data_IF_095895159482
#
_entry.id   IF_095895159482
#
_cell.length_a   1.000
_cell.length_b   1.000
_cell.length_c   1.000
_cell.angle_alpha   90.00
_cell.angle_beta   90.00
_cell.angle_gamma   90.00
#
_symmetry.space_group_name_H-M   'P 1'
#
loop_
_entity.id
_entity.type
_entity.pdbx_description
1 polymer ?
#
# COMPACT_ATOMS: atom_id res chain seq x y z
N UNK A 1 25.74 -12.75 -17.64
CA UNK A 1 25.26 -11.64 -18.39
C UNK A 1 24.50 -12.36 -19.26
N UNK A 2 22.75 -11.94 -20.07
CA UNK A 2 22.34 -12.96 -21.04
C UNK A 2 22.07 -11.56 -21.88
N UNK A 3 22.67 -11.40 -22.99
CA UNK A 3 22.59 -10.18 -23.86
C UNK A 3 21.02 -10.23 -24.39
N UNK A 4 20.05 -11.05 -24.08
CA UNK A 4 18.58 -10.97 -24.26
C UNK A 4 18.27 -10.23 -23.37
N UNK A 5 18.40 -10.62 -22.06
CA UNK A 5 17.79 -9.66 -20.64
C UNK A 5 17.95 -8.22 -21.02
N UNK A 6 19.55 -7.75 -21.47
CA UNK A 6 19.84 -6.25 -21.55
C UNK A 6 18.77 -5.57 -22.45
N UNK A 7 19.02 -5.88 -23.47
CA UNK A 7 18.15 -5.91 -25.22
C UNK A 7 16.21 -5.97 -24.78
N UNK A 8 16.00 -6.50 -23.72
CA UNK A 8 14.34 -6.66 -23.43
C UNK A 8 14.41 -4.97 -22.39
N UNK A 9 15.34 -5.02 -21.28
CA UNK A 9 14.96 -3.59 -20.34
C UNK A 9 15.17 -2.69 -21.58
N UNK A 10 16.16 -2.28 -21.81
CA UNK A 10 16.61 -1.38 -22.93
C UNK A 10 15.26 -0.85 -23.84
N UNK A 11 14.56 -1.94 -24.08
CA UNK A 11 13.11 -1.87 -25.12
C UNK A 11 12.34 -1.29 -23.99
N UNK A 12 11.73 -1.95 -22.71
CA UNK A 12 10.58 -1.42 -21.91
C UNK A 12 11.17 0.13 -21.43
N UNK A 13 12.65 0.66 -21.83
CA UNK A 13 13.12 1.80 -21.03
C UNK A 13 12.86 3.02 -22.25
N UNK A 14 12.82 2.24 -23.46
CA UNK A 14 12.61 2.96 -24.64
C UNK A 14 11.40 2.96 -24.70
N UNK A 15 10.34 2.19 -24.72
CA UNK A 15 8.97 2.46 -24.94
C UNK A 15 8.19 3.39 -23.56
N UNK A 16 8.77 3.01 -22.21
CA UNK A 16 8.53 4.68 -21.54
C UNK A 16 8.85 5.73 -21.75
N UNK A 17 10.11 5.99 -21.98
CA UNK A 17 10.70 7.33 -22.34
C UNK A 17 9.96 7.89 -23.37
N UNK A 18 9.88 7.09 -24.30
CA UNK A 18 8.83 7.16 -25.68
C UNK A 18 7.51 7.96 -25.44
N UNK A 19 6.90 7.52 -24.77
CA UNK A 19 5.34 7.64 -23.98
C UNK A 19 5.70 9.18 -22.94
N UNK A 20 6.70 9.07 -22.12
CA UNK A 20 6.98 10.28 -21.93
C UNK A 20 6.93 11.70 -22.63
N UNK A 21 7.71 11.12 -23.69
CA UNK A 21 7.75 12.80 -24.73
C UNK A 21 6.99 12.29 -25.52
N UNK A 22 5.79 11.85 -25.24
CA UNK A 22 4.42 11.54 -26.10
C UNK A 22 5.46 11.41 -28.04
N UNK A 23 6.26 10.76 -28.46
CA UNK A 23 6.80 10.77 -29.52
C UNK A 23 6.16 9.71 -29.95
N UNK A 24 5.05 8.88 -30.03
CA UNK A 24 4.38 7.80 -30.25
C UNK A 24 2.89 7.96 -30.13
N UNK A 25 2.14 7.74 -30.07
CA UNK A 25 0.59 6.34 -29.65
C UNK A 25 1.28 5.35 -29.67
N UNK A 26 0.43 4.67 -28.73
CA UNK A 26 0.73 3.47 -28.51
C UNK A 26 1.03 2.51 -29.54
N UNK A 27 2.78 2.10 -30.20
CA UNK A 27 2.55 1.18 -30.85
C UNK A 27 1.77 -0.30 -30.93
N UNK A 28 0.84 -0.74 -32.07
CA UNK A 28 0.22 -1.73 -31.71
C UNK A 28 0.94 -3.15 -31.67
N UNK A 29 2.67 -3.23 -31.30
CA UNK A 29 3.37 -4.03 -30.89
C UNK A 29 4.07 -3.75 -29.43
N UNK A 30 3.68 -2.98 -28.49
CA UNK A 30 4.36 -2.84 -27.11
C UNK A 30 3.29 -4.18 -26.33
N UNK A 31 4.10 -4.53 -25.52
CA UNK A 31 3.56 -5.84 -24.62
C UNK A 31 3.45 -5.46 -23.80
N UNK A 32 2.38 -6.49 -23.52
CA UNK A 32 1.22 -5.92 -22.06
C UNK A 32 2.26 -5.23 -21.10
N UNK A 33 3.59 -5.61 -20.65
CA UNK A 33 4.46 -5.57 -19.70
C UNK A 33 4.80 -3.82 -19.45
N UNK A 34 5.47 -3.97 -20.68
CA UNK A 34 5.11 -1.77 -21.60
C UNK A 34 4.37 -1.13 -20.91
N UNK A 35 3.05 -1.64 -21.21
CA UNK A 35 1.35 -0.79 -20.90
C UNK A 35 1.28 -0.28 -19.43
N UNK A 36 1.54 -1.37 -18.78
CA UNK A 36 1.49 -1.41 -17.27
C UNK A 36 2.37 -0.28 -16.70
N UNK A 37 3.91 -1.06 -17.10
CA UNK A 37 4.77 0.16 -16.85
C UNK A 37 4.66 1.28 -17.21
N UNK A 38 4.16 1.80 -18.45
CA UNK A 38 4.02 3.39 -18.73
C UNK A 38 2.83 3.54 -17.24
N UNK A 39 1.57 3.48 -17.22
CA UNK A 39 0.87 3.79 -16.56
C UNK A 39 1.85 4.12 -14.85
N UNK A 40 1.84 2.85 -14.47
CA UNK A 40 2.33 2.90 -13.21
C UNK A 40 3.92 3.74 -13.24
N UNK A 41 4.57 3.95 -13.96
CA UNK A 41 5.93 4.58 -13.47
C UNK A 41 5.75 6.80 -14.18
N UNK A 42 4.87 6.65 -15.17
CA UNK A 42 4.29 7.69 -15.16
C UNK A 42 3.41 8.30 -13.72
N UNK A 43 2.34 7.19 -13.61
CA UNK A 43 1.80 8.22 -12.39
C UNK A 43 3.10 8.13 -11.13
N UNK A 44 3.69 7.62 -11.15
CA UNK A 44 5.14 7.74 -9.90
C UNK A 44 5.35 9.33 -10.46
N UNK A 45 6.08 9.44 -11.38
CA UNK A 45 6.88 10.24 -11.86
C UNK A 45 5.47 11.56 -11.58
N UNK A 46 4.74 11.51 -12.12
CA UNK A 46 3.87 12.85 -12.05
C UNK A 46 3.97 13.40 -10.25
N UNK A 47 4.07 12.12 -9.55
CA UNK A 47 3.80 12.35 -8.30
C UNK A 47 4.87 12.84 -7.41
N UNK A 48 6.26 12.51 -7.96
CA UNK A 48 7.63 13.21 -7.92
C UNK A 48 7.73 14.49 -8.64
N UNK A 49 7.12 14.96 -9.44
CA UNK A 49 7.45 16.03 -10.07
C UNK A 49 6.48 16.79 -9.39
N UNK A 50 5.45 16.51 -9.20
CA UNK A 50 4.33 17.44 -7.85
C UNK A 50 5.25 17.79 -6.76
N UNK A 51 5.86 16.51 -6.35
CA UNK A 51 5.91 16.91 -4.22
C UNK A 51 7.22 17.26 -4.34
N UNK A 52 8.34 17.34 -5.33
CA UNK A 52 9.39 17.43 -5.05
C UNK A 52 9.82 18.51 -6.16
N UNK A 53 8.87 19.25 -6.78
CA UNK A 53 9.37 20.14 -7.40
C UNK A 53 10.68 21.41 -7.17
N UNK A 54 10.76 21.88 -6.25
CA UNK A 54 11.36 22.76 -5.49
C UNK A 54 12.55 22.13 -5.64
N UNK A 55 13.01 20.89 -5.14
CA UNK A 55 13.97 19.95 -4.96
C UNK A 55 14.47 19.85 -6.15
N UNK A 56 13.85 19.12 -7.86
CA UNK A 56 13.73 19.12 -8.90
C UNK A 56 14.19 20.26 -9.39
N UNK A 57 14.00 21.77 -9.19
CA UNK A 57 14.20 22.99 -9.95
C UNK A 57 16.04 23.47 -9.70
N UNK A 58 16.14 22.49 -8.77
CA UNK A 58 18.03 23.04 -8.42
C UNK A 58 18.64 22.64 -8.89
N UNK A 59 18.45 21.66 -10.01
CA UNK A 59 19.43 21.13 -10.50
C UNK A 59 19.21 21.44 -12.01
N UNK A 60 19.94 21.32 -12.18
CA UNK A 60 20.57 21.90 -13.91
C UNK A 60 20.87 21.18 -14.75
N UNK A 61 20.05 19.70 -15.53
CA UNK A 61 20.68 18.75 -16.32
C UNK A 61 20.96 19.27 -17.80
N UNK A 62 22.10 19.71 -17.70
CA UNK A 62 22.42 20.50 -19.23
C UNK A 62 23.43 19.06 -20.34
N UNK A 63 23.20 18.18 -19.84
CA UNK A 63 24.26 17.13 -21.05
C UNK A 63 23.30 15.75 -20.37
N UNK A 64 23.89 14.85 -21.21
CA UNK A 64 23.38 13.40 -21.17
C UNK A 64 24.20 12.53 -20.46
N UNK A 65 25.84 13.57 -19.69
CA UNK A 65 26.48 12.81 -19.18
C UNK A 65 26.23 13.45 -17.60
N UNK A 66 25.71 14.99 -17.73
CA UNK A 66 24.99 15.55 -16.05
C UNK A 66 23.76 14.17 -16.16
N UNK A 67 22.97 14.05 -16.89
CA UNK A 67 21.74 12.95 -16.84
C UNK A 67 21.97 11.75 -15.77
N UNK A 68 23.08 11.51 -16.57
CA UNK A 68 23.96 10.09 -16.31
C UNK A 68 24.77 10.06 -14.72
N UNK A 69 24.59 11.11 -14.14
CA UNK A 69 26.02 11.50 -12.99
C UNK A 69 24.77 11.12 -12.16
N UNK A 70 24.32 12.44 -12.57
CA UNK A 70 22.72 12.53 -11.19
C UNK A 70 22.09 11.39 -11.22
N UNK A 71 21.48 10.36 -12.60
CA UNK A 71 20.84 9.29 -12.39
C UNK A 71 21.18 8.28 -11.36
N UNK A 72 23.05 7.98 -11.89
CA UNK A 72 23.66 7.14 -10.75
C UNK A 72 23.97 7.12 -9.46
N UNK A 73 23.96 9.10 -9.55
CA UNK A 73 23.99 9.36 -7.61
C UNK A 73 22.63 9.46 -6.76
N UNK A 74 21.22 9.35 -7.75
CA UNK A 74 20.01 9.27 -6.72
C UNK A 74 19.78 7.57 -6.69
N UNK A 75 19.94 6.96 -7.99
CA UNK A 75 20.04 5.30 -7.66
C UNK A 75 20.52 4.51 -6.98
N UNK A 76 21.73 5.29 -6.68
CA UNK A 76 23.08 4.24 -5.99
C UNK A 76 22.29 4.90 -4.28
N UNK A 77 22.07 6.09 -3.94
CA UNK A 77 21.70 6.25 -2.77
C UNK A 77 19.85 5.89 -2.41
N UNK A 78 19.30 5.87 -3.96
CA UNK A 78 18.22 5.00 -3.59
C UNK A 78 18.20 3.27 -3.01
N UNK A 79 19.17 2.74 -3.60
CA UNK A 79 19.48 1.28 -3.35
C UNK A 79 20.54 1.01 -2.79
N UNK A 80 20.78 1.95 -1.71
CA UNK A 80 22.29 2.05 -0.70
C UNK A 80 21.64 0.96 0.20
N UNK A 81 20.44 0.71 1.04
CA UNK A 81 19.79 0.05 1.68
C UNK A 81 19.60 -1.45 1.38
N UNK A 82 20.42 -1.76 0.18
CA UNK A 82 20.62 -3.31 -0.57
C UNK A 82 18.97 -3.55 -0.44
N UNK A 83 17.70 -3.22 -0.11
CA UNK A 83 16.04 -3.08 -0.28
C UNK A 83 15.82 -3.77 -1.85
N UNK A 84 15.68 -4.06 -2.66
CA UNK A 84 15.09 -4.13 -3.68
C UNK A 84 13.30 -4.86 -3.45
N UNK A 85 12.63 -3.90 -4.37
CA UNK A 85 11.16 -4.41 -4.46
C UNK A 85 11.29 -3.64 -5.86
N UNK A 86 9.42 -4.12 -6.49
CA UNK A 86 8.93 -3.59 -7.68
C UNK A 86 8.60 -2.41 -7.62
N UNK A 87 8.29 -2.06 -6.86
CA UNK A 87 8.03 -0.41 -6.63
C UNK A 87 9.43 0.45 -6.86
N UNK A 88 10.48 0.24 -6.17
CA UNK A 88 11.60 0.56 -6.32
C UNK A 88 12.25 0.57 -7.46
N UNK A 89 11.64 -0.39 -8.43
CA UNK A 89 12.63 -0.90 -9.81
C UNK A 89 11.72 0.32 -10.76
N UNK A 90 10.50 0.47 -10.08
CA UNK A 90 9.22 1.22 -11.19
C UNK A 90 9.85 2.72 -10.61
N UNK A 91 10.33 2.95 -10.07
CA UNK A 91 11.03 4.53 -9.57
C UNK A 91 12.29 4.82 -10.63
N UNK A 92 13.16 3.64 -10.94
CA UNK A 92 14.47 3.91 -12.05
C UNK A 92 13.75 4.50 -13.27
N UNK A 93 12.62 3.64 -13.62
CA UNK A 93 11.80 4.39 -14.71
C UNK A 93 11.34 5.29 -14.68
N UNK A 94 10.98 5.66 -13.66
CA UNK A 94 10.02 7.11 -13.59
C UNK A 94 11.25 8.05 -13.33
N UNK A 95 12.41 8.03 -12.53
CA UNK A 95 13.49 9.05 -12.80
C UNK A 95 14.12 9.58 -14.07
N UNK A 96 14.32 8.33 -14.82
CA UNK A 96 14.56 8.48 -15.89
C UNK A 96 13.83 9.13 -17.35
N UNK A 97 12.68 9.28 -16.90
CA UNK A 97 11.49 10.09 -17.07
C UNK A 97 11.37 11.30 -17.01
N UNK A 98 11.56 11.65 -15.75
CA UNK A 98 12.10 13.22 -14.93
C UNK A 98 13.15 13.73 -15.79
N UNK A 99 14.11 12.67 -15.93
CA UNK A 99 15.37 12.92 -16.64
C UNK A 99 15.94 13.49 -18.21
N UNK A 100 14.75 13.11 -18.77
CA UNK A 100 15.06 13.28 -20.11
C UNK A 100 13.72 14.43 -20.62
N UNK A 101 12.79 14.61 -19.95
CA UNK A 101 12.19 15.93 -19.73
C UNK A 101 13.06 17.33 -19.46
N UNK A 102 13.89 17.32 -18.20
CA UNK A 102 14.82 17.83 -18.12
C UNK A 102 16.09 18.39 -19.58
N UNK A 103 16.48 17.36 -19.71
CA UNK A 103 17.70 17.54 -20.34
C UNK A 103 17.21 18.12 -22.02
N UNK A 104 15.52 18.09 -22.51
CA UNK A 104 15.07 18.28 -23.44
C UNK A 104 14.52 19.73 -23.10
N UNK A 105 14.60 19.90 -22.00
CA UNK A 105 14.14 21.36 -21.96
C UNK A 105 15.10 22.60 -21.85
N UNK A 106 15.84 21.96 -21.60
CA UNK A 106 17.20 22.87 -21.83
C UNK A 106 17.76 22.91 -23.18
N UNK A 107 17.54 21.76 -23.78
CA UNK A 107 18.13 22.19 -25.78
C UNK A 107 17.48 22.43 -26.48
N UNK A 108 18.03 23.43 -27.31
CA UNK A 108 17.44 24.08 -28.57
C UNK A 108 17.02 23.62 -29.56
N UNK A 109 17.54 22.31 -29.52
CA UNK A 109 17.34 21.01 -30.92
C UNK A 109 17.28 20.18 -30.14
N UNK A 110 15.86 18.86 -29.88
CA UNK A 110 15.91 17.76 -28.95
C UNK A 110 16.81 16.72 -30.00
N UNK A 111 17.96 16.17 -30.05
CA UNK A 111 18.85 15.43 -30.70
C UNK A 111 17.84 13.88 -30.49
N UNK A 112 17.23 13.75 -31.55
CA UNK A 112 16.37 12.02 -31.85
C UNK A 112 16.54 11.09 -31.25
N UNK A 113 17.23 10.70 -30.82
CA UNK A 113 18.17 9.93 -29.90
C UNK A 113 18.67 9.88 -28.29
N UNK A 114 18.55 11.43 -27.80
CA UNK A 114 18.22 11.51 -26.38
C UNK A 114 17.49 10.14 -25.50
N UNK A 115 16.80 9.86 -25.97
CA UNK A 115 15.84 9.14 -25.51
C UNK A 115 16.82 7.62 -25.28
N UNK A 116 17.01 7.25 -26.37
CA UNK A 116 18.23 6.39 -26.26
C UNK A 116 19.12 6.05 -25.48
N UNK A 117 20.19 7.06 -24.74
CA UNK A 117 21.06 7.02 -24.27
C UNK A 117 20.45 6.96 -22.81
N UNK A 118 19.13 8.14 -22.54
CA UNK A 118 18.86 7.44 -20.70
C UNK A 118 18.60 6.32 -20.89
N UNK A 119 17.36 5.40 -21.63
CA UNK A 119 17.43 4.38 -21.95
C UNK A 119 18.77 3.13 -21.54
N UNK A 120 19.36 3.27 -22.13
CA UNK A 120 20.65 2.31 -22.00
C UNK A 120 21.34 2.76 -20.84
N UNK A 121 21.67 4.05 -19.86
CA UNK A 121 22.05 3.61 -18.89
C UNK A 121 21.17 3.50 -17.70
N UNK A 122 19.89 3.67 -17.89
CA UNK A 122 18.79 2.82 -17.15
C UNK A 122 18.58 1.61 -17.59
N UNK A 123 18.56 0.84 -18.16
CA UNK A 123 18.37 -0.62 -18.54
C UNK A 123 19.71 -1.20 -17.78
N UNK A 124 21.40 -0.73 -18.20
CA UNK A 124 22.19 -1.41 -17.50
C UNK A 124 22.20 -0.74 -15.63
N UNK A 125 21.64 -0.05 -15.35
CA UNK A 125 21.48 0.01 -13.70
C UNK A 125 20.61 -0.92 -13.57
N UNK A 126 19.36 -1.13 -13.72
CA UNK A 126 18.66 -2.03 -13.53
C UNK A 126 19.23 -4.05 -13.71
N UNK A 127 19.68 -3.87 -14.95
CA UNK A 127 20.65 -5.30 -14.98
C UNK A 127 21.57 -5.71 -14.02
N UNK A 128 22.59 -4.53 -13.75
CA UNK A 128 23.72 -4.55 -12.99
C UNK A 128 23.13 -4.59 -11.18
N UNK A 129 21.91 -4.09 -11.09
CA UNK A 129 21.97 -3.66 -9.49
C UNK A 129 20.67 -4.06 -9.39
N UNK A 130 19.76 -4.63 -9.80
CA UNK A 130 18.46 -5.48 -10.01
C UNK A 130 17.61 -6.78 -10.51
N UNK A 131 18.88 -7.05 -11.39
CA UNK A 131 18.43 -8.14 -12.79
C UNK A 131 18.62 -9.58 -11.76
N UNK A 132 18.93 -9.74 -10.98
CA UNK A 132 19.23 -11.05 -10.27
C UNK A 132 18.18 -10.80 -9.59
N UNK A 133 17.82 -9.98 -8.77
CA UNK A 133 16.25 -9.81 -7.79
C UNK A 133 15.13 -9.99 -8.88
N UNK A 134 14.71 -9.35 -9.99
CA UNK A 134 14.16 -9.72 -11.01
C UNK A 134 13.63 -11.20 -10.97
N UNK A 135 15.01 -11.74 -11.54
CA UNK A 135 14.57 -13.59 -11.70
C UNK A 135 14.52 -14.25 -11.01
N UNK A 136 14.89 -13.84 -10.02
CA UNK A 136 14.58 -14.61 -8.29
C UNK A 136 13.30 -14.56 -8.06
N UNK A 137 12.29 -12.87 -8.84
CA UNK A 137 10.56 -12.86 -8.13
C UNK A 137 10.24 -12.66 -9.49
N UNK A 138 10.03 -14.12 -10.23
CA UNK A 138 8.99 -14.18 -11.20
C UNK A 138 9.37 -13.89 -13.22
N UNK A 139 10.47 -13.08 -13.19
CA UNK A 139 10.68 -12.01 -13.81
C UNK A 139 9.78 -10.78 -14.66
N UNK A 140 10.21 -10.45 -15.71
CA UNK A 140 9.00 -9.31 -16.34
C UNK A 140 7.42 -10.29 -16.81
N UNK A 141 7.32 -10.87 -15.56
CA UNK A 141 5.64 -11.47 -15.84
C UNK A 141 4.80 -10.44 -15.48
N UNK A 142 3.96 -9.88 -16.01
CA UNK A 142 3.02 -9.33 -15.08
C UNK A 142 2.16 -9.47 -13.62
N UNK A 143 2.33 -10.68 -13.58
CA UNK A 143 1.61 -11.55 -12.73
C UNK A 143 1.94 -11.70 -10.81
N UNK A 144 3.55 -11.08 -11.09
CA UNK A 144 4.73 -11.45 -10.08
C UNK A 144 4.85 -8.98 -9.84
N UNK A 145 4.40 -8.59 -10.65
CA UNK A 145 4.74 -7.13 -10.65
C UNK A 145 3.54 -6.83 -9.12
N UNK A 146 2.75 -7.00 -8.95
CA UNK A 146 1.72 -7.33 -7.99
C UNK A 146 2.33 -8.34 -6.87
N UNK A 147 3.35 -9.28 -7.23
CA UNK A 147 3.56 -10.49 -6.42
C UNK A 147 4.58 -9.78 -5.44
N UNK A 148 4.56 -9.76 -3.99
CA UNK A 148 5.75 -9.23 -3.07
C UNK A 148 6.22 -9.78 -2.36
N UNK A 149 6.93 -11.00 -2.74
CA UNK A 149 7.45 -11.78 -1.51
C UNK A 149 8.78 -11.72 -0.35
N UNK A 150 8.75 -10.13 -0.82
CA UNK A 150 10.05 -9.78 -0.14
C UNK A 150 9.92 -8.98 0.53
N UNK A 151 9.25 -8.11 0.80
CA UNK A 151 9.41 -6.86 1.92
C UNK A 151 9.41 -7.03 3.40
N UNK A 152 9.38 -8.29 3.79
CA UNK A 152 8.95 -8.53 5.23
C UNK A 152 10.35 -9.03 6.07
N UNK A 153 11.24 -9.00 5.19
CA UNK A 153 12.63 -9.83 5.98
C UNK A 153 13.43 -8.84 7.03
N UNK A 154 13.65 -7.41 7.01
CA UNK A 154 14.77 -7.03 7.58
C UNK A 154 14.13 -5.19 7.86
N UNK A 155 12.94 -5.37 8.05
CA UNK A 155 12.67 -3.81 8.73
C UNK A 155 12.95 -4.23 10.74
N UNK A 156 13.42 -5.40 10.84
CA UNK A 156 13.70 -5.29 12.56
C UNK A 156 14.91 -5.13 13.24
N UNK A 157 15.93 -4.46 12.35
CA UNK A 157 16.96 -4.62 12.87
C UNK A 157 17.96 -2.90 12.31
N UNK A 158 17.44 -1.58 12.84
CA UNK A 158 18.53 -0.97 12.88
C UNK A 158 17.60 0.05 13.85
N UNK A 159 17.39 0.11 15.43
CA UNK A 159 17.48 1.06 16.60
C UNK A 159 19.08 0.88 17.09
N UNK A 160 20.18 1.69 16.47
CA UNK A 160 21.19 2.03 16.86
C UNK A 160 22.24 2.70 16.35
N UNK A 161 22.64 3.91 16.28
CA UNK A 161 23.61 4.35 16.47
C UNK A 161 24.80 4.98 14.97
N UNK A 162 24.88 6.28 15.75
CA UNK A 162 26.38 7.30 15.13
C UNK A 162 26.21 7.78 13.70
N UNK A 163 25.59 9.16 13.88
CA UNK A 163 25.79 10.50 12.74
C UNK A 163 27.20 9.95 12.76
N UNK A 164 27.29 10.29 11.18
CA UNK A 164 28.63 11.52 10.65
C UNK A 164 28.34 12.57 10.38
N UNK A 165 29.60 13.41 11.07
CA UNK A 165 29.74 14.84 10.85
C UNK A 165 30.32 15.21 9.75
N UNK A 166 30.29 15.57 8.85
CA UNK A 166 30.58 17.12 8.03
C UNK A 166 29.39 17.68 6.72
N UNK A 167 29.52 18.63 6.90
CA UNK A 167 28.83 20.00 5.87
C UNK A 167 29.44 19.64 4.94
N UNK A 168 28.62 19.22 4.27
CA UNK A 168 29.42 20.16 2.50
C UNK A 168 28.05 20.39 1.75
N UNK A 169 27.92 21.56 1.23
CA UNK A 169 26.55 21.78 0.27
C UNK A 169 26.31 21.13 -0.83
N UNK A 170 25.70 20.15 -0.76
CA UNK A 170 25.76 19.32 -2.36
C UNK A 170 24.21 18.59 -1.92
N UNK A 171 23.13 18.64 -2.67
CA UNK A 171 21.69 18.64 -2.39
C UNK A 171 21.39 17.42 -1.36
N UNK A 172 20.24 17.42 -0.11
CA UNK A 172 19.95 15.65 0.49
C UNK A 172 19.04 15.38 -0.20
N UNK A 173 20.48 14.32 -1.26
CA UNK A 173 19.83 13.09 -2.12
C UNK A 173 19.09 12.12 -0.63
N UNK A 174 19.13 12.33 -0.09
CA UNK A 174 18.78 11.33 1.48
C UNK A 174 17.52 11.09 1.31
N UNK A 175 16.93 12.75 1.73
CA UNK A 175 15.73 13.83 1.53
C UNK A 175 14.66 13.17 0.00
N UNK A 176 15.60 13.34 -0.90
CA UNK A 176 14.98 13.08 -2.23
C UNK A 176 14.82 11.57 -2.77
N UNK A 177 15.41 10.57 -2.06
CA UNK A 177 15.18 9.48 -2.20
C UNK A 177 14.46 8.85 -1.28
N UNK A 178 13.99 9.02 0.18
CA UNK A 178 13.29 8.92 0.93
C UNK A 178 11.29 9.28 0.73
N UNK A 179 11.68 10.38 -0.30
CA UNK A 179 10.42 10.95 -0.67
C UNK A 179 10.14 10.19 -2.34
N UNK A 180 11.13 9.70 -2.76
CA UNK A 180 10.60 8.85 -3.94
C UNK A 180 10.30 7.59 -3.58
N UNK A 181 11.20 7.03 -2.54
CA UNK A 181 10.42 5.99 -2.02
C UNK A 181 9.10 5.53 -1.47
N UNK A 182 8.52 6.68 -0.77
CA UNK A 182 7.37 7.17 -0.30
C UNK A 182 6.40 7.33 -0.96
N UNK A 183 6.72 8.25 -2.37
CA UNK A 183 5.73 7.90 -3.36
C UNK A 183 5.44 7.00 -4.22
N UNK A 184 6.00 5.73 -4.08
CA UNK A 184 6.30 4.77 -4.88
C UNK A 184 5.41 3.70 -4.02
N UNK A 185 5.68 3.95 -2.67
CA UNK A 185 4.67 2.67 -1.70
C UNK A 185 3.39 3.52 -1.79
N UNK A 186 3.00 4.86 -1.83
CA UNK A 186 1.52 5.64 -2.04
C UNK A 186 1.25 5.04 -3.38
N UNK A 187 2.16 5.34 -4.78
CA UNK A 187 1.63 4.74 -6.05
C UNK A 187 1.47 3.20 -6.17
N UNK A 188 1.89 2.32 -4.98
CA UNK A 188 1.90 0.57 -5.45
C UNK A 188 0.24 0.49 -4.63
N UNK A 189 0.18 1.16 -3.33
CA UNK A 189 -1.18 1.14 -2.29
C UNK A 189 -2.45 1.66 -3.44
N UNK A 190 -2.11 3.06 -3.89
CA UNK A 190 -3.58 3.60 -4.99
C UNK A 190 -3.44 2.12 -6.40
N UNK A 191 -2.51 1.34 -6.75
CA UNK A 191 -2.94 0.75 -7.98
C UNK A 191 -3.69 -0.92 -7.51
N UNK A 192 -3.14 -0.86 -6.00
CA UNK A 192 -3.73 -2.27 -5.38
C UNK A 192 -4.53 -1.73 -4.66
N UNK A 193 -5.28 -0.97 -4.56
CA UNK A 193 -6.97 -0.47 -4.01
C UNK A 193 -7.53 -0.05 -5.42
N UNK A 194 -7.09 0.21 -6.63
CA UNK A 194 -8.28 0.58 -7.92
C UNK A 194 -8.18 -0.84 -7.99
N UNK A 195 -7.62 -1.95 -7.98
CA UNK A 195 -7.29 -3.43 -8.28
C UNK A 195 -8.32 -4.66 -7.50
N UNK A 196 -8.38 -4.54 -6.08
CA UNK A 196 -9.47 -4.84 -5.27
C UNK A 196 -10.67 -4.44 -4.91
N UNK A 197 -10.77 -2.77 -5.30
CA UNK A 197 -12.08 -2.82 -5.85
C UNK A 197 -12.47 -2.98 -7.17
N UNK A 198 -12.14 -3.18 -8.35
CA UNK A 198 -12.32 -4.17 -9.31
C UNK A 198 -13.06 -5.76 -9.09
N UNK A 199 -12.20 -6.54 -7.95
CA UNK A 199 -12.08 -8.08 -7.76
C UNK A 199 -13.62 -7.65 -7.07
N UNK A 200 -13.57 -7.03 -6.13
CA UNK A 200 -14.68 -6.97 -5.03
C UNK A 200 -16.11 -6.44 -5.62
N UNK A 201 -16.36 -5.19 -6.82
CA UNK A 201 -17.00 -5.13 -7.49
C UNK A 201 -17.71 -6.65 -8.54
N UNK A 202 -16.79 -7.25 -8.94
CA UNK A 202 -16.99 -8.54 -9.77
C UNK A 202 -17.91 -9.56 -8.46
N UNK A 203 -17.77 -9.58 -7.13
CA UNK A 203 -18.51 -10.43 -6.53
C UNK A 203 -20.09 -10.35 -6.74
N UNK A 204 -20.59 -11.14 -6.64
CA UNK A 204 -22.24 -11.38 -6.51
C UNK A 204 -22.50 -11.26 -5.36
N UNK A 205 -23.72 -10.73 -4.59
CA UNK A 205 -24.14 -10.30 -3.79
C UNK A 205 -24.46 -11.58 -3.15
N UNK A 206 -24.89 -13.11 -3.37
CA UNK A 206 -25.02 -14.47 -3.17
C UNK A 206 -23.80 -14.61 -2.69
N UNK A 207 -22.59 -14.54 -3.34
CA UNK A 207 -21.28 -14.77 -2.86
C UNK A 207 -20.41 -14.15 -1.59
N UNK A 208 -20.73 -12.81 -1.38
CA UNK A 208 -20.59 -11.98 -0.55
C UNK A 208 -21.82 -12.15 0.86
N UNK A 209 -22.73 -12.77 0.71
CA UNK A 209 -23.21 -13.26 1.77
C UNK A 209 -22.83 -14.75 1.90
N UNK A 210 -22.59 -15.52 1.68
CA UNK A 210 -21.87 -16.54 1.67
C UNK A 210 -20.67 -17.04 2.53
N UNK A 211 -19.39 -15.53 2.08
CA UNK A 211 -18.44 -15.66 2.79
C UNK A 211 -18.96 -15.27 3.83
N UNK A 212 -19.74 -14.08 4.14
CA UNK A 212 -19.91 -13.52 5.22
C UNK A 212 -20.41 -14.29 6.70
N UNK A 213 -21.20 -15.19 5.81
CA UNK A 213 -21.73 -16.22 6.76
C UNK A 213 -20.80 -17.29 7.50
N UNK A 214 -19.90 -17.71 6.44
CA UNK A 214 -18.63 -18.86 6.98
C UNK A 214 -18.03 -17.75 7.75
N UNK A 215 -17.86 -16.43 7.73
CA UNK A 215 -16.90 -15.64 8.71
C UNK A 215 -17.20 -15.66 9.89
N UNK A 216 -18.86 -14.86 10.20
CA UNK A 216 -19.66 -15.38 11.31
C UNK A 216 -19.14 -16.33 12.34
N UNK A 217 -19.55 -17.62 11.59
CA UNK A 217 -19.47 -18.68 12.46
C UNK A 217 -17.73 -18.97 13.00
N UNK A 218 -16.76 -18.86 12.05
CA UNK A 218 -15.66 -18.61 12.37
C UNK A 218 -15.37 -17.30 13.40
N UNK A 219 -15.75 -16.48 13.26
CA UNK A 219 -15.71 -15.16 14.81
C UNK A 219 -16.16 -16.30 15.87
N UNK A 220 -17.41 -16.45 15.87
CA UNK A 220 -18.66 -16.85 16.82
C UNK A 220 -17.39 -18.28 17.78
N UNK A 221 -17.04 -19.05 17.22
CA UNK A 221 -15.91 -19.83 17.10
C UNK A 221 -14.51 -19.60 18.10
N UNK A 222 -14.09 -18.18 17.47
CA UNK A 222 -12.45 -18.14 17.79
C UNK A 222 -12.56 -17.82 18.99
N UNK A 223 -11.34 -17.92 19.71
CA UNK A 223 -11.20 -17.83 21.10
C UNK A 223 -10.96 -16.49 21.30
N UNK A 224 -10.18 -15.80 21.06
CA UNK A 224 -9.86 -14.26 21.25
C UNK A 224 -11.43 -13.46 21.49
N UNK A 225 -12.41 -13.68 20.04
CA UNK A 225 -13.43 -13.32 20.64
C UNK A 225 -14.26 -13.92 21.40
N UNK A 226 -14.32 -14.89 22.08
CA UNK A 226 -15.02 -15.78 23.00
C UNK A 226 -14.50 -14.82 24.25
N UNK A 227 -13.29 -14.61 24.64
CA UNK A 227 -12.87 -14.32 25.78
C UNK A 227 -12.64 -12.73 25.70
N UNK A 228 -12.90 -11.94 24.81
CA UNK A 228 -12.78 -10.71 25.16
C UNK A 228 -14.06 -10.39 25.35
N UNK A 229 -14.11 -8.72 26.01
CA UNK A 229 -15.49 -8.48 26.92
C UNK A 229 -15.87 -6.77 26.00
N UNK A 230 -14.86 -6.58 25.81
CA UNK A 230 -15.10 -5.32 25.01
C UNK A 230 -14.63 -5.06 23.95
N UNK A 231 -15.44 -4.66 22.50
CA UNK A 231 -15.23 -5.21 21.25
C UNK A 231 -15.61 -4.17 20.63
N UNK A 232 -14.97 -3.94 19.64
CA UNK A 232 -14.78 -3.00 18.39
C UNK A 232 -15.34 -3.34 17.22
N UNK A 233 -16.80 -2.96 16.75
CA UNK A 233 -16.73 -4.02 15.26
C UNK A 233 -17.04 -2.57 14.36
N UNK A 234 -16.92 -3.02 12.81
CA UNK A 234 -17.47 -1.96 12.12
C UNK A 234 -18.71 -2.20 11.21
N UNK A 235 -19.23 -1.04 10.85
CA UNK A 235 -20.62 -1.07 10.34
C UNK A 235 -20.27 -1.53 8.30
N UNK A 236 -20.51 -2.25 8.00
CA UNK A 236 -20.12 -2.92 6.93
C UNK A 236 -20.71 -2.36 5.59
N UNK A 237 -20.08 -1.72 4.88
CA UNK A 237 -19.82 -1.43 3.42
C UNK A 237 -20.40 -2.35 2.35
N UNK A 238 -20.75 -1.90 1.23
CA UNK A 238 -21.41 -3.12 0.34
C UNK A 238 -19.91 -4.16 -0.30
N UNK A 239 -18.51 -3.64 -0.41
CA UNK A 239 -17.59 -4.43 -0.75
C UNK A 239 -17.04 -4.45 0.54
N UNK A 240 -17.56 -5.09 1.74
CA UNK A 240 -16.92 -5.79 2.83
C UNK A 240 -17.64 -6.66 3.57
N UNK A 241 -16.89 -7.89 3.88
CA UNK A 241 -18.01 -8.38 4.80
C UNK A 241 -19.14 -8.38 5.89
N UNK A 242 -19.74 -9.12 5.71
CA UNK A 242 -21.25 -8.31 6.23
C UNK A 242 -21.15 -8.74 8.08
N UNK A 243 -21.36 -7.43 8.69
CA UNK A 243 -20.57 -7.95 10.62
C UNK A 243 -22.36 -8.12 11.18
N UNK A 244 -23.54 -8.03 10.32
CA UNK A 244 -24.34 -7.80 11.30
C UNK A 244 -25.11 -8.98 12.11
N UNK A 245 -24.67 -9.82 11.28
CA UNK A 245 -24.55 -11.44 12.49
C UNK A 245 -23.82 -11.66 13.69
N UNK A 246 -22.84 -10.63 13.29
CA UNK A 246 -21.77 -11.27 14.67
C UNK A 246 -22.32 -9.73 15.46
N UNK A 247 -22.44 -8.50 15.17
CA UNK A 247 -23.15 -7.42 16.01
C UNK A 247 -24.00 -8.20 17.02
N UNK A 248 -25.19 -8.83 16.39
CA UNK A 248 -26.26 -9.76 17.15
C UNK A 248 -25.86 -10.12 18.26
N UNK A 249 -24.72 -11.60 17.52
CA UNK A 249 -23.49 -12.48 18.57
C UNK A 249 -23.08 -11.86 20.15
N UNK A 250 -22.40 -10.80 19.75
CA UNK A 250 -21.86 -9.61 20.94
C UNK A 250 -22.95 -9.04 21.39
N UNK A 251 -24.40 -8.65 21.36
CA UNK A 251 -24.98 -8.20 22.06
C UNK A 251 -25.93 -9.57 22.97
N UNK A 252 -25.66 -10.31 22.67
CA UNK A 252 -26.43 -12.28 22.87
C UNK A 252 -25.43 -12.57 24.26
N UNK A 253 -24.36 -12.18 23.96
CA UNK A 253 -23.42 -13.05 25.04
C UNK A 253 -22.74 -11.49 25.81
N UNK A 254 -23.52 -11.12 26.06
CA UNK A 254 -23.62 -9.62 27.35
C UNK A 254 -22.22 -8.89 26.69
N UNK A 255 -21.66 -8.84 25.69
CA UNK A 255 -20.26 -8.12 25.47
C UNK A 255 -20.76 -6.50 25.13
N UNK A 256 -19.62 -6.09 25.65
CA UNK A 256 -20.03 -4.22 25.23
C UNK A 256 -19.66 -4.30 23.55
N UNK A 257 -20.57 -3.58 23.06
CA UNK A 257 -20.08 -3.23 21.53
C UNK A 257 -19.51 -1.82 21.27
N UNK A 258 -18.67 -1.74 20.21
CA UNK A 258 -18.67 -0.36 19.79
C UNK A 258 -18.37 -0.39 18.52
N UNK A 259 -18.36 0.75 18.06
CA UNK A 259 -18.45 1.07 16.49
C UNK A 259 -18.25 2.36 15.80
N UNK A 260 -17.36 2.46 14.93
CA UNK A 260 -16.86 3.55 14.30
C UNK A 260 -17.58 4.70 14.24
N UNK A 261 -17.13 5.84 14.93
CA UNK A 261 -17.41 7.24 14.45
C UNK A 261 -16.42 8.07 13.71
N UNK A 262 -16.51 8.51 12.74
CA UNK A 262 -15.75 9.20 12.15
C UNK A 262 -15.68 10.74 11.88
N UNK A 263 -14.31 11.56 12.18
CA UNK A 263 -14.33 12.87 12.12
C UNK A 263 -13.57 12.95 10.37
N UNK A 264 -14.76 13.56 9.69
CA UNK A 264 -14.07 14.03 8.28
C UNK A 264 -13.69 14.66 8.01
N UNK A 265 -13.20 15.83 8.63
CA UNK A 265 -12.25 17.19 8.72
C UNK A 265 -10.99 16.64 8.83
N UNK A 266 -10.45 15.75 9.47
CA UNK A 266 -9.19 15.01 10.34
C UNK A 266 -9.31 13.60 9.81
N UNK A 267 -8.22 12.77 10.00
CA UNK A 267 -8.13 11.33 10.13
C UNK A 267 -8.06 11.20 11.80
N UNK A 268 -8.97 11.62 12.44
CA UNK A 268 -9.65 11.20 13.88
C UNK A 268 -10.70 10.00 13.84
N UNK A 269 -11.00 9.06 14.61
CA UNK A 269 -12.38 8.60 14.11
C UNK A 269 -12.00 7.88 16.06
N UNK A 270 -13.10 7.84 16.42
CA UNK A 270 -13.08 7.13 17.86
C UNK A 270 -13.93 5.91 17.96
N UNK A 271 -13.93 5.13 18.77
CA UNK A 271 -14.84 3.91 19.05
C UNK A 271 -16.33 4.29 20.15
N UNK A 272 -17.01 4.46 19.53
CA UNK A 272 -18.26 5.09 20.13
C UNK A 272 -19.17 3.45 20.96
N UNK A 273 -19.50 2.97 21.80
CA UNK A 273 -20.47 2.81 22.85
C UNK A 273 -21.83 2.71 21.96
N UNK A 274 -22.19 1.13 21.38
CA UNK A 274 -23.23 0.87 20.50
C UNK A 274 -24.54 0.28 21.69
N UNK A 275 -25.61 0.62 21.78
CA UNK A 275 -27.02 0.13 22.67
C UNK A 275 -27.81 -1.03 22.74
N UNK A 276 -27.44 -0.87 21.68
CA UNK A 276 -28.22 -2.10 21.23
C UNK A 276 -28.33 -2.61 19.46
N UNK A 277 -28.44 -3.45 18.52
CA UNK A 277 -28.48 -4.21 17.09
C UNK A 277 -29.51 -3.19 16.66
N UNK A 278 -30.16 -2.82 17.59
CA UNK A 278 -31.55 -2.08 16.49
C UNK A 278 -31.36 -1.03 16.48
N UNK A 279 -30.63 -0.12 17.16
CA UNK A 279 -30.55 1.47 17.65
C UNK A 279 -29.42 1.74 15.91
N UNK A 280 -28.79 1.25 15.39
CA UNK A 280 -27.97 0.89 14.03
C UNK A 280 -28.66 1.86 13.24
N UNK A 281 -30.40 1.48 13.06
CA UNK A 281 -30.93 1.50 11.89
C UNK A 281 -31.71 2.96 12.19
N UNK A 282 -31.54 3.26 13.31
CA UNK A 282 -31.76 4.66 13.49
C UNK A 282 -30.83 5.97 13.40
N UNK A 283 -29.79 5.57 13.71
CA UNK A 283 -28.54 6.20 13.32
C UNK A 283 -28.78 7.22 11.84
N UNK A 284 -27.99 8.02 12.07
CA UNK A 284 -27.67 8.79 10.93
C UNK A 284 -26.85 8.54 10.16
N UNK A 285 -27.15 8.37 8.58
CA UNK A 285 -25.88 8.20 7.65
C UNK A 285 -24.75 9.39 7.40
N UNK A 286 -23.57 8.69 7.28
CA UNK A 286 -22.25 9.52 6.52
C UNK A 286 -22.15 9.22 5.04
N UNK A 287 -21.56 10.42 4.39
CA UNK A 287 -21.41 10.68 2.79
C UNK A 287 -20.99 8.94 2.33
N UNK A 288 -20.43 8.01 3.14
CA UNK A 288 -20.26 7.02 2.73
C UNK A 288 -21.27 5.86 3.14
N UNK A 289 -22.58 6.50 3.10
CA UNK A 289 -23.93 5.76 3.83
C UNK A 289 -23.91 4.68 4.75
N UNK A 290 -22.86 4.79 5.38
CA UNK A 290 -22.93 4.22 6.36
C UNK A 290 -22.89 4.89 8.09
N UNK A 291 -24.15 4.02 8.78
CA UNK A 291 -24.51 4.50 10.45
C UNK A 291 -23.39 4.90 10.97
N UNK A 292 -23.88 6.43 11.87
CA UNK A 292 -22.52 6.70 12.89
C UNK A 292 -23.85 7.57 14.03
N UNK A 293 -23.22 7.28 15.00
CA UNK A 293 -23.67 8.61 15.96
C UNK A 293 -23.22 10.04 15.51
N UNK A 294 -24.55 11.14 15.49
CA UNK A 294 -24.00 12.66 14.99
C UNK A 294 -23.59 13.21 15.75
N UNK A 295 -22.81 14.32 15.50
CA UNK A 295 -21.98 15.02 16.11
C UNK A 295 -22.48 15.71 17.35
N UNK A 296 -23.77 15.99 17.91
CA UNK A 296 -24.33 16.82 19.14
C UNK A 296 -24.62 14.94 20.11
N UNK A 297 -24.43 13.88 19.26
CA UNK A 297 -24.84 12.56 20.13
C UNK A 297 -23.93 12.37 20.97
N UNK A 298 -23.70 12.46 22.57
CA UNK A 298 -22.41 12.35 23.68
C UNK A 298 -22.61 10.59 24.25
N UNK A 299 -21.50 10.05 23.06
CA UNK A 299 -21.31 8.51 23.36
C UNK A 299 -20.72 8.31 24.80
N UNK A 300 -20.14 6.95 25.21
CA UNK A 300 -19.46 6.54 26.06
C UNK A 300 -18.16 6.16 24.81
N UNK A 301 -17.06 6.60 24.76
CA UNK A 301 -15.97 6.35 24.02
C UNK A 301 -14.61 5.22 25.05
N UNK A 302 -14.30 3.73 23.92
CA UNK A 302 -14.30 3.18 24.44
C UNK A 302 -12.91 3.34 25.15
N UNK A 303 -11.78 4.26 24.65
CA UNK A 303 -10.24 4.78 25.14
C UNK A 303 -10.81 5.49 26.92
N UNK A 304 -11.98 6.02 26.71
CA UNK A 304 -11.92 6.93 28.06
C UNK A 304 -12.79 6.03 28.70
N UNK A 305 -13.31 4.53 28.84
CA UNK A 305 -14.04 3.57 29.78
C UNK A 305 -12.90 2.54 29.97
N UNK A 306 -11.60 2.08 29.45
CA UNK A 306 -10.93 1.37 30.12
C UNK A 306 -10.32 0.42 28.76
N UNK A 307 -10.37 0.87 26.98
CA UNK A 307 -9.91 0.69 25.91
C UNK A 307 -10.99 -0.73 25.54
N UNK A 308 -10.24 -1.39 25.18
CA UNK A 308 -11.09 -2.92 23.76
C UNK A 308 -10.11 -3.44 24.07
N UNK A 309 -10.55 -5.21 23.94
CA UNK A 309 -9.91 -6.22 24.03
C UNK A 309 -9.42 -6.64 22.67
N UNK A 310 -10.63 -6.23 21.61
CA UNK A 310 -10.50 -7.27 20.41
C UNK A 310 -11.46 -6.05 19.44
N UNK A 311 -10.14 -5.54 18.07
CA UNK A 311 -11.02 -5.05 17.21
C UNK A 311 -11.05 -5.75 16.26
N UNK A 312 -12.60 -5.73 15.41
CA UNK A 312 -12.63 -6.20 13.90
C UNK A 312 -12.14 -5.07 13.09
N UNK A 313 -11.11 -5.57 12.41
CA UNK A 313 -10.62 -4.31 11.25
C UNK A 313 -10.77 -4.65 9.76
N UNK A 314 -11.57 -3.48 9.41
CA UNK A 314 -11.58 -3.61 7.90
C UNK A 314 -10.33 -3.41 7.25
N UNK A 315 -10.61 -3.70 6.05
CA UNK A 315 -9.51 -2.87 4.71
C UNK A 315 -10.14 -3.53 3.09
N UNK A 316 -9.31 -2.72 2.29
CA UNK A 316 -9.81 -3.22 1.11
C UNK A 316 -8.52 -4.66 0.27
N UNK A 317 -7.42 -4.79 0.89
CA UNK A 317 -6.89 -6.38 1.00
C UNK A 317 -5.97 -6.25 2.29
N UNK A 318 -5.25 -7.63 2.60
CA UNK A 318 -4.81 -8.07 3.19
C UNK A 318 -3.93 -9.17 3.18
N UNK A 319 -2.78 -9.16 3.67
CA UNK A 319 -1.40 -10.44 3.02
C UNK A 319 -2.04 -11.50 4.32
N UNK A 320 -0.77 -12.66 4.10
CA UNK A 320 -0.75 -13.94 5.12
C UNK A 320 0.60 -13.08 6.16
N UNK A 321 1.26 -11.91 6.14
CA UNK A 321 1.92 -11.21 7.42
C UNK A 321 0.95 -9.99 7.99
N UNK A 322 -0.19 -10.39 7.95
CA UNK A 322 -0.89 -9.34 8.79
C UNK A 322 -0.74 -7.71 8.12
N UNK A 323 -0.14 -7.72 7.07
CA UNK A 323 -0.08 -5.95 6.30
C UNK A 323 -1.48 -6.12 5.81
N UNK A 324 -2.04 -4.67 6.27
CA UNK A 324 -3.25 -4.23 5.52
C UNK A 324 -3.43 -2.97 4.97
N UNK A 325 -3.82 -3.21 4.23
CA UNK A 325 -4.43 -1.90 2.48
C UNK A 325 -5.62 -1.28 3.54
N UNK A 326 -5.17 -0.01 3.80
CA UNK A 326 -6.94 0.27 4.18
C UNK A 326 -7.48 1.17 2.55
N UNK A 327 -8.57 2.59 3.07
CA UNK A 327 -8.75 2.92 2.14
C UNK A 327 -8.54 4.13 1.93
N UNK A 328 -7.40 4.78 2.20
CA UNK A 328 -5.90 5.75 2.08
C UNK A 328 -5.95 6.88 3.39
N UNK A 329 -6.89 6.91 4.31
CA UNK A 329 -6.98 7.95 5.41
C UNK A 329 -5.99 7.48 6.74
N UNK A 330 -6.12 6.90 6.94
CA UNK A 330 -5.73 6.18 8.23
C UNK A 330 -5.78 6.11 9.06
N UNK A 331 -7.66 6.13 9.48
CA UNK A 331 -8.27 6.26 10.58
C UNK A 331 -7.72 5.16 11.26
N UNK A 332 -7.58 3.53 10.89
CA UNK A 332 -7.21 2.63 11.86
C UNK A 332 -5.87 2.66 12.28
N UNK A 333 -5.03 2.87 11.71
CA UNK A 333 -3.21 3.14 11.73
C UNK A 333 -3.53 3.90 12.85
N UNK A 334 -3.96 5.45 12.77
CA UNK A 334 -4.04 6.68 14.07
C UNK A 334 -4.60 6.36 15.25
N UNK A 335 -5.90 5.17 15.07
CA UNK A 335 -6.82 4.45 16.31
C UNK A 335 -5.57 3.59 17.14
N UNK A 336 -5.12 2.83 16.17
CA UNK A 336 -4.07 2.07 16.60
C UNK A 336 -3.26 2.40 17.42
N UNK A 337 -2.46 3.39 17.14
CA UNK A 337 -1.38 3.99 17.64
C UNK A 337 -2.43 4.89 19.26
N UNK A 338 -2.81 5.03 18.64
CA UNK A 338 -3.89 5.76 20.48
C UNK A 338 -3.95 4.95 21.30
N UNK A 339 -4.06 3.29 20.92
CA UNK A 339 -4.40 2.15 21.61
C UNK A 339 -3.33 2.08 22.29
N UNK A 340 -2.28 1.87 22.01
CA UNK A 340 -0.77 1.39 22.12
C UNK A 340 -0.40 2.64 23.45
N UNK A 341 -0.37 3.65 23.37
CA UNK A 341 -0.44 4.83 24.49
C UNK A 341 -1.31 5.15 25.62
N UNK A 342 -2.58 4.73 25.44
CA UNK A 342 -3.73 4.90 26.43
C UNK A 342 -4.11 3.91 27.08
N UNK A 343 -3.72 2.64 26.43
CA UNK A 343 -4.01 1.05 27.20
C UNK A 343 -2.71 0.48 27.44
N UNK A 344 -2.64 -0.66 28.65
CA UNK A 344 -1.55 -1.27 29.04
C UNK A 344 -1.28 -2.48 28.23
N UNK A 345 -2.57 -2.99 27.95
CA UNK A 345 -2.20 -3.93 26.82
C UNK A 345 -3.27 -3.90 25.33
N UNK A 346 -2.13 -4.52 24.54
CA UNK A 346 -2.90 -3.78 23.24
C UNK A 346 -4.14 -4.75 22.91
N UNK A 347 -5.10 -4.04 22.17
CA UNK A 347 -6.40 -4.61 21.52
C UNK A 347 -6.06 -6.12 20.57
N UNK A 348 -6.53 -7.18 20.59
CA UNK A 348 -6.57 -7.79 19.69
C UNK A 348 -7.17 -7.50 17.91
N UNK A 349 -6.41 -7.86 16.72
CA UNK A 349 -6.88 -7.06 16.05
C UNK A 349 -6.99 -8.35 15.16
N UNK A 350 -8.43 -8.62 14.65
CA UNK A 350 -8.86 -9.27 13.84
C UNK A 350 -9.52 -8.81 12.25
N UNK A 351 -8.47 -9.29 11.20
CA UNK A 351 -9.00 -8.72 10.05
C UNK A 351 -10.73 -9.53 9.67
N UNK A 352 -11.10 -9.31 8.98
CA UNK A 352 -12.31 -10.00 8.16
C UNK A 352 -12.42 -9.50 6.50
N UNK A 353 -11.56 -10.98 5.80
CA UNK A 353 -11.49 -10.75 4.56
C UNK A 353 -12.55 -11.34 3.40
N UNK A 354 -12.99 -11.33 2.56
CA UNK A 354 -13.30 -12.29 1.72
C UNK A 354 -11.94 -12.82 1.02
N UNK A 355 -11.87 -14.24 0.14
CA UNK A 355 -10.85 -14.30 -0.18
C UNK A 355 -9.75 -13.89 -1.13
N UNK A 356 -11.02 -13.01 -1.91
CA UNK A 356 -10.44 -12.25 -2.98
C UNK A 356 -9.94 -10.94 -2.72
N UNK A 357 -9.92 -10.55 -1.12
CA UNK A 357 -8.79 -9.75 -0.88
C UNK A 357 -7.72 -9.70 -0.54
N UNK A 358 -7.83 -11.63 -0.26
CA UNK A 358 -5.92 -11.74 0.19
C UNK A 358 -5.09 -11.54 -0.96
N UNK A 359 -4.05 -10.94 -0.74
CA UNK A 359 -3.03 -10.70 -1.09
C UNK A 359 -1.82 -11.26 -1.20
N UNK A 360 -1.02 -11.53 -1.95
CA UNK A 360 0.34 -12.12 -1.60
C UNK A 360 1.11 -11.15 -0.83
N UNK A 361 1.50 -9.87 -0.99
CA UNK A 361 1.95 -8.92 -0.04
C UNK A 361 1.05 -7.59 -0.50
N UNK A 362 0.79 -6.68 0.59
CA UNK A 362 0.37 -5.48 0.54
C UNK A 362 1.53 -4.74 0.75
N UNK A 363 1.27 -3.61 0.14
CA UNK A 363 3.28 -2.43 0.44
C UNK A 363 2.55 -1.68 1.44
N UNK A 364 3.81 -1.36 2.32
CA UNK A 364 3.29 -1.03 3.45
C UNK A 364 4.41 0.10 3.51
N UNK A 365 4.31 1.46 4.56
CA UNK A 365 5.53 2.06 5.07
C UNK A 365 5.43 2.30 7.00
N UNK A 366 6.48 2.76 7.29
CA UNK A 366 6.37 2.85 8.42
C UNK A 366 5.31 3.19 9.42
N UNK A 367 4.46 4.09 8.72
CA UNK A 367 2.99 4.30 9.65
C UNK A 367 1.93 3.30 9.55
N UNK A 368 1.81 2.54 8.87
CA UNK A 368 0.54 1.20 8.40
C UNK A 368 1.11 -0.10 9.55
N UNK A 369 -0.35 -0.01 10.33
CA UNK A 369 -0.28 -1.17 11.05
C UNK A 369 -0.82 -2.53 11.00
N UNK A 370 0.11 -3.45 11.37
CA UNK A 370 -0.52 -5.09 11.01
C UNK A 370 -1.57 -5.25 12.09
N UNK A 371 -1.91 -5.82 11.19
CA UNK A 371 -3.05 -7.04 12.18
C UNK A 371 -2.70 -8.14 12.80
N UNK A 372 -2.81 -8.77 13.95
CA UNK A 372 -2.55 -9.98 14.46
C UNK A 372 -2.71 -11.40 13.57
N UNK A 373 -4.49 -10.95 13.19
CA UNK A 373 -4.92 -12.30 12.49
C UNK A 373 -5.82 -12.01 11.44
N UNK A 374 -5.49 -12.38 10.04
CA UNK A 374 -6.65 -12.38 8.84
C UNK A 374 -7.51 -13.47 8.93
N UNK A 375 -9.02 -13.34 9.04
CA UNK A 375 -9.82 -14.79 8.92
C UNK A 375 -10.67 -14.48 7.20
N UNK A 376 -10.32 -15.33 6.72
CA UNK A 376 -11.09 -15.40 5.08
C UNK A 376 -11.31 -16.81 5.18
N UNK A 377 -12.10 -17.02 3.98
CA UNK A 377 -12.40 -18.14 3.36
C UNK A 377 -11.26 -19.66 2.72
N UNK A 378 -10.45 -20.77 3.42
CA UNK A 378 -9.35 -21.10 2.72
C UNK A 378 -9.68 -22.19 1.08
N UNK A 379 -9.27 -22.05 0.74
CA UNK A 379 -9.59 -22.01 -0.72
C UNK A 379 -9.34 -24.10 -0.48
N UNK A 380 -8.50 -24.56 0.47
CA UNK A 380 -8.26 -26.13 0.15
C UNK A 380 -9.14 -26.72 1.45
N UNK A 381 -10.24 -27.76 1.03
CA UNK A 381 -10.84 -28.55 1.50
C UNK A 381 -9.79 -28.97 2.66
N UNK A 382 -10.61 -29.03 4.06
CA UNK A 382 -10.03 -29.97 4.75
C UNK A 382 -8.38 -30.21 5.11
N UNK A 383 -8.20 -29.19 5.95
CA UNK A 383 -7.73 -29.19 7.16
C UNK A 383 -7.26 -27.80 8.14
N UNK A 384 -7.35 -27.57 9.32
CA UNK A 384 -7.04 -26.39 10.04
C UNK A 384 -5.39 -26.25 9.77
N UNK A 385 -5.25 -25.05 9.38
CA UNK A 385 -3.32 -24.48 9.84
C UNK A 385 -4.01 -23.23 10.28
N UNK A 386 -3.84 -23.20 11.48
CA UNK A 386 -3.81 -21.46 12.88
C UNK A 386 -2.36 -21.32 12.35
N UNK A 387 -2.55 -20.42 11.44
CA UNK A 387 -0.43 -19.54 11.61
C UNK A 387 -0.99 -18.51 13.05
N UNK A 388 -0.46 -19.05 13.74
CA UNK A 388 -0.02 -17.64 14.97
C UNK A 388 1.23 -17.07 14.41
N UNK A 389 1.37 -15.59 14.39
CA UNK A 389 2.35 -15.09 14.23
C UNK A 389 2.96 -14.93 15.90
N UNK A 390 4.08 -15.48 16.25
CA UNK A 390 4.65 -15.31 17.71
C UNK A 390 5.24 -13.92 17.81
#
# INVERSE_FOLDING_TARGET
>A
MSDCEFRYIYTLAQDYLRYVLELSQPTSGSSKTSRVLQNVAFSVQKEVEKNLKPCLDNFDVVSIEDARTIFNQVMEKEFEDGIINWGRIVTIFAFGGILIKKVLRERIAPDVDTYKDISYFVAEFIVNHTGEWIRQNGGWVLRHWFNVDLLSAELQETATGKEPTSRTLRGDWTQFGREMAAAAVSSAKRSLRAELKQRLRALSAEERLRQSRLLTQKVIAHSQYQKSKRISIFLSMQDEIETEEIIKDIFQRGKTCFIPRYQFQSNHMDMVKLASPEEISSLPKTSWNIHQPGEGDVREEALSTGGLDLIFMPGLGFDQHGNRLGRGRGYYDTYLKRCLQQQGVKPYTLALAFKEQICLQVPVDENDMKVDEVLYEDTSGSEVQMTTAK
#
